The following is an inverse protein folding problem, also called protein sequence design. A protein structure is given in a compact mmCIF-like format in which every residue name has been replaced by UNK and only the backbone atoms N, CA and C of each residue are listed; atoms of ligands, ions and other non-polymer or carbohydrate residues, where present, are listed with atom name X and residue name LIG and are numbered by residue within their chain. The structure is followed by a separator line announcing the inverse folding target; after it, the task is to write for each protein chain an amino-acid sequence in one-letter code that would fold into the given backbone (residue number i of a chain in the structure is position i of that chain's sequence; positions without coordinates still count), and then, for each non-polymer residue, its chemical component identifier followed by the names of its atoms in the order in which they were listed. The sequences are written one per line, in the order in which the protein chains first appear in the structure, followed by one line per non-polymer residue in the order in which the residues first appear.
data_IF_132432504225
#
_entry.id   IF_132432504225
#
_cell.length_a   1.000
_cell.length_b   1.000
_cell.length_c   1.000
_cell.angle_alpha   90.00
_cell.angle_beta   90.00
_cell.angle_gamma   90.00
#
_symmetry.space_group_name_H-M   'P 1'
#
loop_
_entity.id
_entity.type
_entity.pdbx_description
1 polymer ?
#
# COMPACT_ATOMS: atom_id res chain seq x y z
N UNK A 1 2.82 4.96 -6.75
CA UNK A 1 3.60 4.25 -6.55
C UNK A 1 4.64 3.24 -7.85
N UNK A 2 5.56 2.96 -7.76
CA UNK A 2 5.88 1.66 -8.40
C UNK A 2 5.88 0.45 -7.27
N UNK A 3 5.21 -0.90 -7.72
CA UNK A 3 5.27 -2.47 -6.74
C UNK A 3 7.36 -2.54 -6.19
N UNK A 4 8.14 -1.88 -7.30
CA UNK A 4 9.62 -2.63 -6.83
C UNK A 4 9.55 -1.01 -6.23
N UNK A 5 9.28 0.03 -5.38
CA UNK A 5 10.07 0.98 -4.76
C UNK A 5 9.37 0.49 -3.34
N UNK A 6 8.37 -0.24 -3.06
CA UNK A 6 7.55 -0.32 -1.75
C UNK A 6 8.33 -1.79 -1.12
N UNK A 7 8.25 -2.08 0.19
CA UNK A 7 8.27 -2.46 1.20
C UNK A 7 7.76 -2.68 2.21
N UNK A 8 7.75 -4.36 2.71
CA UNK A 8 7.02 -4.71 3.78
C UNK A 8 6.93 -3.97 4.83
N UNK A 9 6.08 -3.44 5.58
CA UNK A 9 6.30 -2.45 6.77
C UNK A 9 6.30 -0.88 6.44
N UNK A 10 6.62 -1.25 4.98
CA UNK A 10 6.12 0.89 4.54
C UNK A 10 4.72 1.33 5.19
N UNK A 11 4.63 2.85 5.39
CA UNK A 11 3.78 3.33 5.71
C UNK A 11 3.12 3.61 4.20
N UNK A 12 2.15 3.77 4.34
CA UNK A 12 1.38 4.01 2.82
C UNK A 12 -0.06 4.84 3.08
N UNK A 13 -0.69 5.33 1.85
CA UNK A 13 -2.39 5.87 1.67
C UNK A 13 -2.76 5.51 0.79
N UNK A 14 -4.11 5.33 0.56
CA UNK A 14 -4.80 5.47 -0.52
C UNK A 14 -4.77 7.48 -0.92
N UNK A 15 -4.47 7.63 -2.98
CA UNK A 15 -4.66 9.38 -3.25
C UNK A 15 -5.57 9.54 -2.90
N UNK A 16 -6.82 9.17 -2.76
CA UNK A 16 -8.14 9.72 -2.36
C UNK A 16 -8.83 9.93 -0.78
N UNK A 17 -8.28 9.14 -0.03
CA UNK A 17 -9.01 9.30 1.15
C UNK A 17 -7.62 9.73 1.85
N UNK A 18 -6.29 9.50 2.14
CA UNK A 18 -5.35 9.35 2.86
C UNK A 18 -5.04 8.58 4.26
N UNK A 19 -6.29 7.66 4.63
CA UNK A 19 -6.26 6.51 4.82
C UNK A 19 -4.96 5.97 5.73
N UNK A 20 -4.19 6.01 6.55
CA UNK A 20 -3.05 5.48 6.84
C UNK A 20 -3.17 3.72 7.09
N UNK A 21 -2.34 3.31 6.40
CA UNK A 21 -2.05 1.77 5.95
C UNK A 21 -0.94 1.52 6.46
N UNK A 22 -0.32 0.11 6.47
CA UNK A 22 0.83 -0.86 6.35
C UNK A 22 0.72 -1.71 5.22
N UNK A 23 2.18 -1.85 4.54
CA UNK A 23 2.08 -2.89 3.29
C UNK A 23 2.60 -4.30 4.23
N UNK A 24 1.93 -5.51 4.28
CA UNK A 24 1.63 -7.11 4.88
C UNK A 24 2.40 -7.66 3.62
N UNK A 25 1.74 -7.40 2.19
CA UNK A 25 2.72 -8.17 1.09
C UNK A 25 2.54 -7.58 -0.03
N UNK A 26 3.02 -8.12 -1.02
CA UNK A 26 3.54 -7.54 -2.40
C UNK A 26 3.23 -8.85 -4.01
N UNK A 27 2.99 -8.33 -4.69
CA UNK A 27 2.35 -9.23 -5.29
C UNK A 27 2.21 -8.51 -7.14
N UNK A 28 3.72 -9.23 -7.99
CA UNK A 28 3.31 -8.42 -9.16
C UNK A 28 3.87 -9.98 -10.13
N UNK A 29 3.72 -9.56 -11.15
CA UNK A 29 3.32 -10.48 -12.65
C UNK A 29 5.07 -10.25 -13.31
N UNK A 30 5.54 -11.58 -14.10
CA UNK A 30 6.92 -11.10 -14.69
C UNK A 30 6.48 -10.40 -15.97
N UNK A 31 5.42 -10.24 -16.40
CA UNK A 31 5.15 -9.75 -17.56
C UNK A 31 5.16 -8.05 -17.46
N UNK A 32 4.75 -7.53 -16.16
CA UNK A 32 4.62 -6.11 -15.91
C UNK A 32 5.04 -6.31 -14.24
N UNK A 33 6.31 -5.99 -13.90
CA UNK A 33 7.01 -6.17 -12.47
C UNK A 33 7.29 -4.60 -12.17
N UNK A 34 6.42 -3.58 -12.70
CA UNK A 34 6.66 -2.22 -12.17
C UNK A 34 4.79 -2.02 -11.28
N UNK A 35 4.18 -2.90 -12.04
CA UNK A 35 2.73 -2.53 -11.47
C UNK A 35 2.44 -3.72 -10.39
N UNK A 36 0.98 -4.20 -9.40
CA UNK A 36 0.91 -4.96 -8.36
C UNK A 36 0.29 -5.00 -7.87
N UNK A 37 -0.49 -5.74 -6.94
CA UNK A 37 -1.09 -5.54 -6.11
C UNK A 37 -0.59 -5.44 -4.59
N UNK A 38 -0.87 -5.00 -3.81
CA UNK A 38 -0.17 -4.72 -2.55
C UNK A 38 -1.19 -4.93 -1.58
N UNK A 39 -1.18 -5.50 -0.82
CA UNK A 39 -1.91 -5.71 0.40
C UNK A 39 -1.09 -5.01 1.97
N UNK A 40 -2.59 -4.89 2.36
CA UNK A 40 -2.22 -3.30 3.56
C UNK A 40 -3.14 -4.26 4.68
N UNK A 41 -3.12 -3.38 5.70
CA UNK A 41 -3.48 -3.88 7.59
C UNK A 41 -3.16 -2.20 7.67
N UNK A 42 -4.66 -1.70 9.01
CA UNK A 42 -4.29 -0.96 9.66
C UNK A 42 -5.27 -1.28 11.07
N UNK A 43 -5.12 0.34 11.93
CA UNK A 43 -5.29 -0.21 13.03
C UNK A 43 -6.94 -0.40 12.99
N UNK A 44 -7.82 -1.60 13.66
CA UNK A 44 -8.95 -1.92 13.54
C UNK A 44 -9.52 -2.86 12.55
N UNK A 45 -8.43 -2.73 11.45
CA UNK A 45 -9.47 -3.86 10.52
C UNK A 45 -8.82 -5.46 11.51
N UNK A 46 -10.15 -5.75 11.64
CA UNK A 46 -10.16 -6.89 12.31
C UNK A 46 -9.60 -8.58 11.73
N UNK A 47 -8.42 -8.52 10.74
CA UNK A 47 -7.94 -9.86 10.19
C UNK A 47 -8.59 -9.96 9.24
N UNK A 48 -9.12 -8.88 8.61
CA UNK A 48 -9.24 -8.96 6.91
C UNK A 48 -7.87 -8.52 6.48
N UNK A 49 -7.89 -8.60 5.19
CA UNK A 49 -6.71 -8.01 4.32
C UNK A 49 -7.24 -6.76 3.28
N UNK A 50 -6.70 -5.78 3.33
CA UNK A 50 -7.16 -4.39 2.14
C UNK A 50 -6.40 -5.45 0.76
N UNK A 51 -6.62 -4.66 0.09
CA UNK A 51 -6.03 -4.75 -1.56
C UNK A 51 -6.52 -3.55 -2.19
N UNK A 52 -4.86 -2.83 -3.00
CA UNK A 52 -5.23 -1.81 -3.85
C UNK A 52 -4.09 -2.26 -4.56
N UNK A 53 -4.14 -1.32 -5.94
CA UNK A 53 -2.76 -1.31 -6.78
C UNK A 53 -1.99 -0.55 -6.58
N UNK A 54 -0.80 -1.01 -6.39
CA UNK A 54 0.80 -0.01 -6.00
C UNK A 54 0.83 1.25 -6.85
N UNK A 55 0.17 1.77 -8.35
CA UNK A 55 0.01 2.84 -8.32
C UNK A 55 -1.22 3.88 -7.85
N UNK A 56 -2.22 3.60 -7.17
CA UNK A 56 -3.12 4.30 -6.11
C UNK A 56 -2.63 4.47 -4.97
N UNK A 57 -1.41 4.15 -4.65
CA UNK A 57 -0.84 4.29 -3.33
C UNK A 57 0.00 5.38 -3.40
N UNK A 58 0.46 6.24 -2.29
CA UNK A 58 1.51 6.92 -1.91
C UNK A 58 2.07 7.30 -0.93
N UNK A 59 3.26 7.47 -0.34
CA UNK A 59 3.51 7.58 1.07
C UNK A 59 2.82 8.31 2.20
N UNK A 60 2.78 7.85 3.22
CA UNK A 60 1.83 8.22 4.31
C UNK A 60 2.41 9.25 5.07
N UNK A 61 2.36 10.48 4.86
CA UNK A 61 3.02 11.66 5.67
C UNK A 61 1.89 12.29 6.66
N UNK A 62 2.57 12.04 8.00
CA UNK A 62 1.89 12.69 8.70
C UNK A 62 1.65 13.99 8.89
N UNK A 63 0.62 14.70 8.76
CA UNK A 63 0.11 16.49 8.82
C UNK A 63 0.15 16.59 10.51
N UNK A 64 1.27 17.19 10.39
CA UNK A 64 1.79 17.58 11.52
C UNK A 64 1.09 18.87 11.98
N UNK A 65 -0.38 18.61 12.85
CA UNK A 65 -1.43 19.58 13.29
C UNK A 65 -0.83 20.81 13.87
#
# INVERSE_FOLDING_TARGET
MKITELKIGDKVCNKDDGFPMIVVGLHSSLDDLNNGAVYLDFNGNEGDMWEEEAKDLQPYHKVKL
#
